data_IF_516293079961
#
_entry.id   IF_516293079961
#
_cell.length_a   1.000
_cell.length_b   1.000
_cell.length_c   1.000
_cell.angle_alpha   90.00
_cell.angle_beta   90.00
_cell.angle_gamma   90.00
#
_symmetry.space_group_name_H-M   'P 1'
#
loop_
_entity.id
_entity.type
_entity.pdbx_description
1 polymer ?
#
# COMPACT_ATOMS: atom_id res chain seq x y z
N UNK A 1 -7.41 2.45 -2.04
CA UNK A 1 -8.24 1.74 -1.55
C UNK A 1 -8.41 0.73 -0.93
N UNK A 2 -8.13 -0.54 -2.34
CA UNK A 2 -7.93 -1.89 -2.36
C UNK A 2 -6.81 -2.44 -1.69
N UNK A 3 -5.91 -1.91 -1.90
CA UNK A 3 -4.46 -2.31 -1.07
C UNK A 3 -4.82 -1.74 0.69
N UNK A 4 -5.60 -0.89 0.94
CA UNK A 4 -5.79 -0.64 2.37
C UNK A 4 -6.63 -2.34 3.22
N UNK A 5 -8.08 -2.54 2.21
CA UNK A 5 -9.03 -3.16 2.20
C UNK A 5 -8.33 -4.96 2.04
N UNK A 6 -7.35 -5.28 1.26
CA UNK A 6 -6.85 -6.61 1.07
C UNK A 6 -5.40 -6.55 1.92
N UNK A 7 -5.11 -5.51 3.16
CA UNK A 7 -3.90 -5.95 4.28
C UNK A 7 -4.38 -6.75 5.09
N UNK A 8 -3.88 -7.93 5.20
CA UNK A 8 -4.33 -8.87 6.37
C UNK A 8 -3.69 -8.16 7.59
N UNK A 9 -2.77 -7.50 7.86
CA UNK A 9 -2.30 -6.90 9.07
C UNK A 9 -2.30 -5.09 9.20
N UNK A 10 -3.45 -4.52 8.09
CA UNK A 10 -3.96 -3.36 8.74
C UNK A 10 -2.91 -2.45 9.07
N UNK A 11 -1.80 -2.58 7.95
CA UNK A 11 -0.44 -1.64 7.84
C UNK A 11 -0.50 -0.30 7.08
N UNK A 12 -1.47 -0.69 6.18
CA UNK A 12 -1.54 0.73 5.17
C UNK A 12 -2.75 1.70 5.49
N UNK A 13 -2.70 3.24 5.32
CA UNK A 13 -3.58 3.95 5.54
C UNK A 13 -3.89 5.13 4.47
N UNK A 14 -4.95 5.98 3.93
CA UNK A 14 -4.49 7.25 3.38
C UNK A 14 -3.34 7.63 3.87
N UNK A 15 -2.93 8.34 2.97
CA UNK A 15 -1.73 9.60 2.98
C UNK A 15 -2.66 11.02 3.22
N UNK A 16 -1.97 11.96 3.75
CA UNK A 16 -2.14 13.11 4.03
C UNK A 16 -1.68 13.72 2.68
N UNK A 17 -1.03 13.50 1.99
CA UNK A 17 -0.23 14.00 0.66
C UNK A 17 -0.96 13.21 -0.35
N UNK A 18 -1.17 14.10 -1.40
CA UNK A 18 -1.63 13.68 -2.69
C UNK A 18 -0.50 13.06 -3.50
N UNK A 19 -0.41 11.94 -4.30
CA UNK A 19 0.17 11.32 -5.43
C UNK A 19 0.74 12.44 -6.74
N UNK A 20 1.70 11.83 -7.28
CA UNK A 20 2.30 12.59 -8.73
C UNK A 20 1.19 13.34 -9.75
N UNK A 21 0.11 12.75 -9.74
CA UNK A 21 -0.59 12.96 -10.59
C UNK A 21 -2.16 13.52 -9.66
N UNK A 22 -2.35 14.31 -8.91
CA UNK A 22 -2.78 14.76 -7.62
C UNK A 22 -4.21 13.42 -7.38
N UNK A 23 -3.71 12.56 -7.19
CA UNK A 23 -4.75 11.06 -6.89
C UNK A 23 -4.34 10.73 -4.93
N UNK A 24 -5.50 10.13 -4.47
CA UNK A 24 -5.27 9.53 -3.47
C UNK A 24 -4.17 8.66 -3.08
N UNK A 25 -2.86 8.77 -2.24
CA UNK A 25 -2.35 8.10 -1.83
C UNK A 25 -2.15 7.52 -1.01
N UNK A 26 -1.79 6.64 -0.92
CA UNK A 26 -1.51 5.61 0.40
C UNK A 26 -0.13 5.68 1.10
N UNK A 27 0.25 5.66 2.40
CA UNK A 27 1.00 5.23 3.32
C UNK A 27 1.37 3.95 3.85
N UNK A 28 2.40 3.56 4.19
CA UNK A 28 2.58 2.00 4.77
C UNK A 28 3.52 1.76 5.78
N UNK A 29 2.95 1.64 7.13
CA UNK A 29 4.09 1.38 8.55
C UNK A 29 4.57 -0.29 7.68
N UNK A 30 5.46 0.21 7.39
CA UNK A 30 6.58 -1.07 7.06
C UNK A 30 7.32 -1.66 8.31
N UNK A 31 7.04 -1.17 9.79
CA UNK A 31 7.51 -2.34 10.71
C UNK A 31 6.54 -3.37 11.13
N UNK A 32 5.16 -3.42 10.96
CA UNK A 32 3.83 -4.48 10.60
C UNK A 32 3.99 -4.83 9.75
N UNK A 33 4.60 -4.46 8.45
CA UNK A 33 4.33 -5.41 7.16
C UNK A 33 5.22 -6.69 7.06
N UNK A 34 4.17 -8.34 7.13
CA UNK A 34 4.59 -9.57 6.61
C UNK A 34 5.20 -10.07 5.51
N UNK A 35 5.26 -8.87 4.85
CA UNK A 35 5.81 -8.83 3.28
C UNK A 35 4.85 -10.28 2.58
N UNK A 36 3.37 -10.26 2.34
CA UNK A 36 2.57 -11.12 2.04
C UNK A 36 2.27 -10.66 0.28
N UNK A 37 2.33 -9.42 -0.14
CA UNK A 37 2.65 -8.95 -1.42
C UNK A 37 1.21 -8.71 -2.15
N UNK A 38 -0.57 -8.69 -1.13
CA UNK A 38 -1.39 -9.00 -1.33
C UNK A 38 -1.71 -7.63 -1.87
N UNK A 39 -1.15 -6.17 -1.60
CA UNK A 39 -1.24 -4.84 -2.02
C UNK A 39 -0.63 -4.78 -3.10
N UNK A 40 0.32 -5.16 -3.53
CA UNK A 40 0.90 -4.93 -4.99
C UNK A 40 0.52 -5.62 -6.04
N UNK A 41 -0.52 -6.82 -5.58
CA UNK A 41 -1.07 -7.95 -6.83
C UNK A 41 -2.56 -7.41 -6.76
N UNK A 42 -3.11 -7.24 -5.80
CA UNK A 42 -4.44 -6.33 -5.94
C UNK A 42 -4.09 -4.73 -6.44
N UNK A 43 -3.10 -4.18 -6.59
CA UNK A 43 -2.74 -2.40 -7.14
C UNK A 43 -2.98 -2.44 -8.60
N UNK A 44 -4.26 -1.78 -9.17
CA UNK A 44 -4.30 -1.56 -10.50
C UNK A 44 -3.56 -0.84 -11.01
N UNK A 45 -2.99 0.40 -10.19
CA UNK A 45 -2.23 1.35 -10.57
C UNK A 45 -0.61 1.26 -10.28
N UNK A 46 -0.30 -0.09 -9.72
CA UNK A 46 1.18 -0.63 -9.32
C UNK A 46 2.01 0.37 -8.66
N UNK A 47 1.36 0.88 -7.71
CA UNK A 47 1.60 1.57 -6.89
C UNK A 47 2.50 1.41 -5.79
N UNK A 48 2.50 0.04 -5.11
CA UNK A 48 3.10 0.15 -4.56
C UNK A 48 4.33 -1.70 -4.60
N UNK A 49 5.13 -1.67 -4.14
CA UNK A 49 6.10 -2.94 -4.31
C UNK A 49 6.47 -3.01 -3.29
N UNK A 50 7.06 -4.56 -3.17
CA UNK A 50 7.47 -5.41 -2.28
C UNK A 50 8.91 -6.27 -1.90
N UNK A 51 9.72 -5.57 -1.85
CA UNK A 51 10.66 -6.16 -2.03
C UNK A 51 12.03 -7.18 -0.66
N UNK A 52 11.90 -7.80 -0.74
CA UNK A 52 13.20 -8.61 0.24
C UNK A 52 14.23 -8.22 0.16
N UNK A 53 14.87 -7.84 1.49
CA UNK A 53 16.19 -7.54 1.87
C UNK A 53 16.72 -9.03 2.20
#
# INVERSE_FOLDING_TARGET
GLCIEKCPVNVISWSSELGAYGTNRVEINAKGCITCKLCALHCPDAAVSVVLN
#
